data_IF_745676120472
#
_entry.id   IF_745676120472
#
_cell.length_a   1.000
_cell.length_b   1.000
_cell.length_c   1.000
_cell.angle_alpha   90.00
_cell.angle_beta   90.00
_cell.angle_gamma   90.00
#
_symmetry.space_group_name_H-M   'P 1'
#
loop_
_entity.id
_entity.type
_entity.pdbx_description
1 polymer ?
#
# COMPACT_ATOMS: atom_id res chain seq x y z
N UNK A 1 10.28 11.88 10.65
CA UNK A 1 9.18 12.67 9.84
C UNK A 1 8.10 11.10 9.67
N UNK A 2 7.15 11.98 10.12
CA UNK A 2 5.65 11.35 10.30
C UNK A 2 5.30 11.09 8.61
N UNK A 3 5.93 9.88 7.97
CA UNK A 3 5.82 9.49 6.69
C UNK A 3 4.40 8.49 6.96
N UNK A 4 3.56 9.11 7.11
CA UNK A 4 2.13 8.78 7.07
C UNK A 4 1.45 8.63 5.34
N UNK A 5 2.54 9.06 4.65
CA UNK A 5 1.93 9.00 3.16
C UNK A 5 3.40 8.40 2.75
N UNK A 6 3.36 7.34 1.54
CA UNK A 6 4.21 6.95 0.58
C UNK A 6 3.36 6.55 -0.85
N UNK A 7 4.31 7.05 -2.10
CA UNK A 7 3.89 6.96 -3.10
C UNK A 7 4.30 5.90 -3.92
N UNK A 8 3.95 5.48 -4.76
CA UNK A 8 5.17 4.36 -5.68
C UNK A 8 4.11 4.14 -6.93
N UNK A 9 5.46 3.50 -8.24
CA UNK A 9 4.78 3.24 -9.16
C UNK A 9 5.34 2.06 -9.44
N UNK A 10 4.00 1.33 -9.58
CA UNK A 10 4.24 -0.29 -10.07
C UNK A 10 4.04 -0.16 -11.70
N UNK A 11 5.03 -0.71 -12.18
CA UNK A 11 5.43 -1.45 -13.34
C UNK A 11 5.19 -2.90 -13.81
N UNK A 12 4.81 -3.31 -14.68
CA UNK A 12 4.43 -4.82 -14.88
C UNK A 12 4.13 -5.01 -16.09
N UNK A 13 3.80 -6.23 -16.10
CA UNK A 13 2.84 -6.85 -17.32
C UNK A 13 1.56 -7.58 -16.70
N UNK A 14 0.60 -7.50 -17.50
CA UNK A 14 -0.65 -8.08 -17.02
C UNK A 14 -0.78 -9.73 -17.92
N UNK A 15 -0.99 -10.63 -17.32
CA UNK A 15 -1.65 -12.02 -17.74
C UNK A 15 -1.51 -12.78 -19.03
N UNK A 16 -1.73 -11.53 -19.58
CA UNK A 16 -2.01 -11.27 -21.28
C UNK A 16 -0.87 -11.04 -22.02
N UNK A 17 0.28 -10.49 -20.74
CA UNK A 17 1.48 -10.01 -21.53
C UNK A 17 1.34 -8.40 -22.04
N UNK A 18 0.29 -7.57 -21.47
CA UNK A 18 0.32 -6.24 -21.71
C UNK A 18 1.27 -5.71 -20.98
N UNK A 19 2.41 -4.50 -20.98
CA UNK A 19 2.42 -3.72 -20.05
C UNK A 19 1.67 -2.96 -19.63
N UNK A 20 1.80 -2.50 -18.71
CA UNK A 20 0.97 -1.45 -17.54
C UNK A 20 2.04 -0.67 -16.51
N UNK A 21 1.60 -0.07 -16.07
CA UNK A 21 2.43 1.12 -15.37
C UNK A 21 1.07 1.92 -14.71
N UNK A 22 1.54 1.80 -12.96
CA UNK A 22 -0.23 2.42 -11.68
C UNK A 22 0.98 2.87 -10.72
N UNK A 23 0.33 4.04 -11.15
CA UNK A 23 0.75 5.18 -9.28
C UNK A 23 -0.38 4.49 -8.46
N UNK A 24 0.31 4.65 -7.15
CA UNK A 24 -0.31 4.26 -5.90
C UNK A 24 0.31 5.23 -5.17
N UNK A 25 -0.89 5.38 -3.76
CA UNK A 25 -1.00 6.54 -2.95
C UNK A 25 -0.95 5.52 -1.97
N UNK A 26 0.03 5.39 -0.93
CA UNK A 26 -0.30 4.98 0.33
C UNK A 26 -0.53 5.84 1.66
N UNK A 27 -1.46 5.54 2.59
CA UNK A 27 -1.37 6.49 3.56
C UNK A 27 -2.26 6.04 4.49
N UNK A 28 -1.16 6.10 6.23
CA UNK A 28 -1.59 5.43 7.28
C UNK A 28 -2.83 6.69 7.67
N UNK A 29 -3.92 5.86 8.22
CA UNK A 29 -4.70 6.41 8.94
C UNK A 29 -4.65 6.38 10.41
N UNK A 30 -4.11 7.43 11.13
CA UNK A 30 -4.24 6.58 12.79
C UNK A 30 -5.33 6.55 13.36
N UNK A 31 -5.34 5.66 14.14
CA UNK A 31 -7.07 4.81 15.10
C UNK A 31 -7.88 6.49 15.96
N UNK A 32 -8.82 6.71 15.32
CA UNK A 32 -9.78 7.29 16.01
C UNK A 32 -10.43 7.20 17.01
N UNK A 33 -9.93 5.99 17.92
CA UNK A 33 -10.55 5.16 19.09
C UNK A 33 -9.61 4.81 20.31
N UNK A 34 -9.49 4.75 21.16
CA UNK A 34 -8.90 3.27 22.09
C UNK A 34 -9.19 2.31 21.78
N UNK A 35 -9.87 1.49 21.41
CA UNK A 35 -10.09 0.10 20.96
C UNK A 35 -9.30 -0.29 19.93
N UNK A 36 -7.79 -0.60 20.30
CA UNK A 36 -7.07 -1.31 19.33
C UNK A 36 -6.10 -2.24 19.59
N UNK A 37 -6.09 -3.78 18.85
CA UNK A 37 -5.16 -4.60 19.32
C UNK A 37 -3.72 -4.26 17.83
N UNK A 38 -2.53 -4.85 18.84
CA UNK A 38 -1.67 -4.18 17.40
C UNK A 38 -1.29 -2.60 17.46
N UNK A 39 -1.03 -2.38 16.52
CA UNK A 39 -0.85 -0.40 15.92
C UNK A 39 -2.22 0.33 16.02
N UNK A 40 -3.62 -0.33 15.61
CA UNK A 40 -4.84 0.26 15.45
C UNK A 40 -5.04 1.02 13.87
N UNK A 41 -3.39 1.06 12.97
CA UNK A 41 -3.84 1.76 11.94
C UNK A 41 -4.81 1.16 11.16
N UNK A 42 -5.40 2.44 10.04
CA UNK A 42 -5.73 1.75 8.92
C UNK A 42 -5.00 1.90 7.93
N UNK A 43 -5.02 1.32 6.64
CA UNK A 43 -3.86 1.95 5.21
C UNK A 43 -4.80 2.10 4.50
N UNK A 44 -5.09 3.26 3.43
CA UNK A 44 -5.33 3.55 2.44
C UNK A 44 -4.52 3.73 1.33
N UNK A 45 -5.20 2.60 0.35
CA UNK A 45 -4.54 2.90 -1.41
C UNK A 45 -5.29 3.21 -2.22
N UNK A 46 -4.77 4.54 -2.56
CA UNK A 46 -5.13 4.96 -3.87
C UNK A 46 -4.44 4.58 -5.15
N UNK A 47 -5.27 4.05 -5.83
CA UNK A 47 -4.93 3.73 -7.14
C UNK A 47 -5.25 4.45 -8.67
N UNK A 48 -5.09 4.53 -9.58
CA UNK A 48 -5.79 5.50 -10.59
C UNK A 48 -7.31 5.10 -10.84
N UNK A 49 -7.87 4.02 -10.42
CA UNK A 49 -9.71 3.90 -10.77
C UNK A 49 -10.27 3.82 -9.31
N UNK A 50 -9.70 3.12 -8.18
CA UNK A 50 -10.23 3.48 -7.31
C UNK A 50 -9.34 3.65 -5.73
N UNK A 51 -10.20 3.92 -4.65
CA UNK A 51 -9.34 3.92 -3.32
C UNK A 51 -9.63 2.58 -2.14
N UNK A 52 -9.01 2.21 -1.91
CA UNK A 52 -8.78 0.85 -1.09
C UNK A 52 -9.01 1.07 0.56
N UNK A 53 -9.31 0.50 1.42
CA UNK A 53 -9.25 0.61 2.76
C UNK A 53 -8.81 -0.52 3.30
N UNK A 54 -7.68 -1.01 3.89
CA UNK A 54 -7.07 -2.12 4.29
C UNK A 54 -6.60 -2.29 6.09
N UNK A 55 -7.17 -3.24 6.21
CA UNK A 55 -7.58 -3.61 7.82
C UNK A 55 -5.68 -3.97 8.46
N UNK A 56 -5.16 -2.82 8.81
CA UNK A 56 -3.61 -2.95 9.57
C UNK A 56 -3.47 -3.01 10.85
N UNK A 57 -4.17 -3.10 11.27
CA UNK A 57 -4.47 -2.87 12.47
C UNK A 57 -4.07 -3.27 13.70
N UNK A 58 -3.96 -4.89 13.36
CA UNK A 58 -3.54 -5.94 14.15
C UNK A 58 -2.10 -6.20 13.18
N UNK A 59 -1.08 -4.99 13.18
CA UNK A 59 0.14 -5.67 12.69
C UNK A 59 0.57 -4.86 13.44
N UNK A 60 1.73 -5.31 13.77
CA UNK A 60 3.00 -5.08 14.37
C UNK A 60 3.96 -3.93 14.09
N UNK A 61 3.72 -3.27 13.05
CA UNK A 61 4.71 -2.18 12.59
C UNK A 61 3.61 -1.32 11.80
N UNK A 62 4.35 0.21 12.37
CA UNK A 62 3.54 1.07 10.92
C UNK A 62 3.97 2.07 10.42
N UNK A 63 5.71 0.72 9.82
CA UNK A 63 6.28 1.28 9.14
C UNK A 63 5.74 1.43 7.36
N UNK A 64 5.13 2.40 6.90
CA UNK A 64 3.99 2.69 5.32
C UNK A 64 4.91 1.65 4.50
N UNK A 65 6.54 1.39 4.59
CA UNK A 65 7.15 1.11 3.48
C UNK A 65 6.94 -0.68 3.70
N UNK A 66 7.27 -1.07 4.60
CA UNK A 66 6.76 -2.79 4.77
C UNK A 66 5.80 -3.18 4.62
N UNK A 67 4.56 -2.13 5.21
CA UNK A 67 2.93 -2.39 4.78
C UNK A 67 2.51 -2.23 3.39
N UNK A 68 2.89 -1.35 2.60
CA UNK A 68 2.80 -0.86 1.10
C UNK A 68 3.76 -2.00 0.29
N UNK A 69 5.00 -3.06 0.73
CA UNK A 69 5.43 -3.72 0.43
C UNK A 69 4.35 -5.24 0.29
N UNK A 70 3.96 -5.38 1.06
CA UNK A 70 3.35 -6.32 1.74
C UNK A 70 1.65 -6.74 0.68
N UNK A 71 1.44 -5.45 0.69
CA UNK A 71 0.35 -4.64 -0.20
C UNK A 71 0.16 -4.89 -1.73
N UNK A 72 1.43 -4.81 -2.49
CA UNK A 72 1.71 -4.55 -3.84
C UNK A 72 2.05 -6.11 -4.43
N UNK A 73 2.86 -7.01 -3.27
CA UNK A 73 3.29 -8.01 -3.65
C UNK A 73 1.59 -9.04 -3.29
N UNK A 74 0.58 -8.72 -2.80
CA UNK A 74 -0.32 -9.56 -2.60
C UNK A 74 -1.09 -9.08 -3.90
N UNK A 75 -1.13 -8.14 -4.26
CA UNK A 75 -2.34 -7.23 -5.79
C UNK A 75 -1.77 -8.06 -6.34
N UNK A 76 -0.69 -7.71 -6.39
CA UNK A 76 0.01 -7.76 -8.27
C UNK A 76 0.47 -8.87 -8.54
N UNK A 77 1.30 -9.49 -7.46
CA UNK A 77 1.77 -10.62 -7.33
C UNK A 77 2.92 -10.71 -8.27
N UNK A 78 3.57 -11.32 -9.45
CA UNK A 78 4.19 -11.92 -10.12
C UNK A 78 4.03 -10.63 -11.43
N UNK A 79 2.70 -10.25 -11.34
CA UNK A 79 3.07 -8.96 -12.67
C UNK A 79 3.79 -7.92 -12.24
N UNK A 80 3.44 -7.71 -10.72
CA UNK A 80 4.84 -6.50 -10.75
C UNK A 80 6.63 -6.59 -10.77
N UNK A 81 6.97 -6.22 -11.80
CA UNK A 81 8.39 -6.21 -12.06
C UNK A 81 8.73 -5.13 -11.49
N UNK A 82 8.71 -4.36 -11.61
CA UNK A 82 9.62 -3.02 -11.03
C UNK A 82 8.62 -2.00 -10.49
N UNK A 83 8.95 -1.72 -8.94
CA UNK A 83 8.54 -1.08 -7.99
C UNK A 83 9.55 0.42 -7.44
N UNK A 84 8.66 1.67 -8.04
CA UNK A 84 9.97 2.82 -7.81
C UNK A 84 9.06 3.39 -6.32
N UNK A 85 9.49 3.88 -5.47
CA UNK A 85 8.92 4.51 -4.03
C UNK A 85 9.32 5.83 -4.04
N UNK A 86 8.74 6.62 -3.22
CA UNK A 86 8.81 7.94 -3.11
C UNK A 86 8.40 8.73 -1.28
N UNK A 87 9.15 9.23 -0.85
CA UNK A 87 8.37 9.24 0.78
C UNK A 87 8.23 10.94 0.87
#
# INVERSE_FOLDING_TARGET
MDYNTMNATVKGTTCEGEPFTESLTFTLVPPTDNKHYGTGYYMTVKTSTQTLLIDVRYERTTDIEILADRWIKSYYGENAQDIIKQF
#
